data_IF_884303639331
#
_entry.id   IF_884303639331
#
_cell.length_a   1.000
_cell.length_b   1.000
_cell.length_c   1.000
_cell.angle_alpha   90.00
_cell.angle_beta   90.00
_cell.angle_gamma   90.00
#
_symmetry.space_group_name_H-M   'P 1'
#
loop_
_entity.id
_entity.type
_entity.pdbx_description
1 polymer ?
#
# COMPACT_ATOMS: atom_id res chain seq x y z
N UNK A 1 -21.69 7.48 0.92
CA UNK A 1 -20.13 7.19 1.86
C UNK A 1 -19.42 6.97 0.64
N UNK A 2 -18.55 7.24 -0.01
CA UNK A 2 -17.37 7.06 -0.96
C UNK A 2 -16.00 5.81 -0.19
N UNK A 3 -16.02 5.22 -0.77
CA UNK A 3 -14.67 4.42 -0.45
C UNK A 3 -13.39 5.06 -0.24
N UNK A 4 -12.47 4.61 0.85
CA UNK A 4 -11.62 4.95 1.44
C UNK A 4 -10.36 5.39 0.42
N UNK A 5 -10.25 3.92 0.06
CA UNK A 5 -8.73 3.46 -1.61
C UNK A 5 -8.97 4.50 -2.19
N UNK A 6 -10.32 5.29 -2.95
CA UNK A 6 -10.54 6.17 -3.75
C UNK A 6 -10.48 7.50 -3.94
N UNK A 7 -11.03 8.02 -2.08
CA UNK A 7 -10.65 8.85 -1.73
C UNK A 7 -8.73 9.22 -1.69
N UNK A 8 -8.55 7.98 -1.45
CA UNK A 8 -6.97 8.03 -1.34
C UNK A 8 -6.04 8.39 -2.73
N UNK A 9 -6.92 7.53 -3.79
CA UNK A 9 -6.41 7.69 -5.33
C UNK A 9 -6.45 9.32 -5.87
N UNK A 10 -7.96 9.94 -5.57
CA UNK A 10 -7.75 10.94 -5.86
C UNK A 10 -7.17 12.28 -5.42
N UNK A 11 -7.16 12.17 -3.56
CA UNK A 11 -6.36 12.76 -2.58
C UNK A 11 -4.62 12.68 -3.12
N UNK A 12 -4.13 11.61 -3.50
CA UNK A 12 -2.99 11.36 -3.62
C UNK A 12 -2.39 11.86 -4.93
N UNK A 13 -3.59 11.81 -6.05
CA UNK A 13 -3.13 13.04 -7.00
C UNK A 13 -2.87 14.51 -7.07
N UNK A 14 -3.91 15.00 -6.07
CA UNK A 14 -4.28 16.28 -5.82
C UNK A 14 -3.32 17.22 -4.42
N UNK A 15 -2.34 16.10 -4.02
CA UNK A 15 -1.37 16.20 -2.76
C UNK A 15 -0.56 17.56 -3.00
N UNK A 16 0.10 18.16 -2.52
CA UNK A 16 1.22 19.45 -2.38
C UNK A 16 2.35 18.59 -2.74
N UNK A 17 2.82 19.00 -3.88
CA UNK A 17 3.99 18.22 -4.53
C UNK A 17 5.36 17.50 -3.77
N UNK A 18 5.56 18.54 -2.24
CA UNK A 18 6.29 18.28 -1.75
C UNK A 18 6.29 16.52 -1.20
N UNK A 19 4.98 16.37 -0.55
CA UNK A 19 4.35 15.49 -0.04
C UNK A 19 4.85 14.19 -0.93
N UNK A 20 4.09 14.43 -2.38
CA UNK A 20 3.55 13.66 -3.48
C UNK A 20 5.04 12.79 -3.63
N UNK A 21 5.74 13.55 -4.05
CA UNK A 21 7.85 13.60 -4.59
C UNK A 21 8.04 11.91 -3.66
N UNK A 22 7.72 12.27 -1.93
CA UNK A 22 7.94 11.07 -1.26
C UNK A 22 7.10 10.60 -1.13
N UNK A 23 6.27 9.98 -1.54
CA UNK A 23 5.42 9.19 -1.76
C UNK A 23 5.07 8.20 -3.12
N UNK A 24 5.57 8.84 -4.35
CA UNK A 24 6.17 8.73 -5.56
C UNK A 24 7.52 8.32 -5.83
N UNK A 25 8.09 7.54 -4.93
CA UNK A 25 9.49 7.28 -5.16
C UNK A 25 10.16 6.04 -5.29
N UNK A 26 9.00 4.87 -5.71
CA UNK A 26 9.49 3.67 -6.64
C UNK A 26 8.69 3.58 -7.84
N UNK A 27 8.84 2.71 -8.68
CA UNK A 27 8.30 2.03 -9.91
C UNK A 27 8.06 0.96 -9.87
N UNK A 28 7.20 0.09 -10.32
CA UNK A 28 7.40 -0.62 -10.77
C UNK A 28 7.28 -0.91 -12.43
N UNK A 29 7.42 -1.66 -13.38
CA UNK A 29 8.22 -2.11 -14.62
C UNK A 29 7.21 -3.57 -14.87
N UNK A 30 7.08 -3.35 -16.18
CA UNK A 30 6.39 -4.81 -16.82
C UNK A 30 7.21 -5.73 -17.49
N UNK A 31 7.90 -6.82 -17.27
CA UNK A 31 8.21 -7.91 -17.94
C UNK A 31 7.68 -8.70 -19.15
N UNK A 32 7.81 -9.19 -20.25
CA UNK A 32 7.44 -9.76 -21.09
C UNK A 32 8.73 -10.55 -21.27
N UNK A 33 8.23 -12.11 -20.73
CA UNK A 33 9.26 -13.39 -21.09
C UNK A 33 8.57 -14.23 -22.06
N UNK A 34 9.17 -14.38 -23.49
CA UNK A 34 9.08 -15.39 -24.75
C UNK A 34 8.58 -16.89 -23.85
N UNK A 35 7.81 -17.22 -24.38
CA UNK A 35 7.25 -18.79 -23.81
C UNK A 35 8.49 -19.53 -24.92
N UNK A 36 8.99 -19.35 -25.97
CA UNK A 36 9.85 -20.50 -26.64
C UNK A 36 10.65 -20.08 -26.46
N UNK A 37 11.71 -19.12 -26.51
CA UNK A 37 13.21 -18.71 -26.56
C UNK A 37 13.36 -18.00 -24.97
N UNK A 38 12.30 -17.99 -24.31
CA UNK A 38 12.80 -17.80 -22.75
C UNK A 38 13.52 -16.35 -22.48
N UNK A 39 13.66 -15.26 -23.73
CA UNK A 39 14.16 -13.89 -23.49
C UNK A 39 13.26 -13.05 -23.08
N UNK A 40 13.60 -12.37 -22.13
CA UNK A 40 13.06 -11.64 -21.50
C UNK A 40 13.07 -9.70 -22.14
N UNK A 41 12.14 -8.55 -22.03
CA UNK A 41 12.23 -7.65 -22.14
C UNK A 41 11.24 -7.05 -21.24
N UNK A 42 11.45 -5.75 -21.24
CA UNK A 42 10.69 -4.59 -20.11
C UNK A 42 9.61 -4.31 -21.44
N UNK A 43 8.89 -3.87 -21.12
CA UNK A 43 7.50 -3.68 -21.91
C UNK A 43 6.77 -2.77 -21.10
N UNK A 44 6.16 -1.69 -21.73
CA UNK A 44 5.42 -0.42 -21.13
C UNK A 44 6.21 0.47 -20.63
N UNK A 45 5.66 1.50 -19.93
CA UNK A 45 6.46 2.67 -19.36
C UNK A 45 6.44 2.20 -17.87
N UNK A 46 7.28 2.67 -16.88
CA UNK A 46 7.38 2.77 -15.98
C UNK A 46 6.43 3.32 -14.94
N UNK A 47 5.34 2.98 -14.12
CA UNK A 47 4.12 2.99 -13.57
C UNK A 47 4.77 3.62 -12.12
N UNK A 48 4.35 4.32 -11.43
CA UNK A 48 4.15 4.95 -10.19
C UNK A 48 3.05 4.33 -9.72
N UNK A 49 3.67 3.17 -8.35
CA UNK A 49 2.20 2.72 -7.59
C UNK A 49 2.31 3.05 -6.14
N UNK A 50 1.65 3.41 -5.64
CA UNK A 50 1.50 3.56 -4.61
C UNK A 50 0.52 3.25 -3.03
N UNK A 51 -0.37 2.10 -4.10
CA UNK A 51 -1.41 1.31 -3.47
C UNK A 51 -1.47 -0.09 -4.06
N UNK A 52 -0.82 -0.93 -3.21
CA UNK A 52 -0.94 -2.11 -3.82
C UNK A 52 -2.17 -2.93 -3.66
N UNK A 53 -3.39 -3.18 -4.33
CA UNK A 53 -4.66 -3.41 -4.18
C UNK A 53 -4.80 -5.77 -3.78
N UNK A 54 -4.27 -5.82 -2.57
CA UNK A 54 -4.52 -7.16 -2.78
C UNK A 54 -5.89 -7.57 -2.14
N UNK A 55 -5.92 -8.75 -3.13
CA UNK A 55 -7.19 -9.08 -2.48
C UNK A 55 -6.86 -10.29 -1.90
N UNK A 56 -8.03 -10.12 -0.95
CA UNK A 56 -7.84 -10.60 0.46
C UNK A 56 -7.36 -12.21 0.75
N UNK A 57 -6.07 -12.46 0.92
CA UNK A 57 -5.31 -13.29 0.59
C UNK A 57 -5.85 -14.68 1.74
N UNK A 58 -5.89 -15.82 0.75
CA UNK A 58 -6.12 -17.22 1.74
C UNK A 58 -4.64 -17.49 2.30
N UNK A 59 -3.39 -16.86 1.97
CA UNK A 59 -2.69 -16.84 2.28
C UNK A 59 -1.78 -15.90 2.79
N UNK A 60 -1.54 -15.50 3.96
CA UNK A 60 -0.88 -14.80 5.38
C UNK A 60 0.59 -14.02 4.54
N UNK A 61 1.35 -14.83 4.13
CA UNK A 61 2.88 -14.25 3.47
C UNK A 61 2.57 -14.05 2.04
N UNK A 62 1.47 -13.85 1.28
CA UNK A 62 1.76 -12.40 0.45
C UNK A 62 1.93 -11.11 0.67
N UNK A 63 1.86 -10.74 2.11
CA UNK A 63 2.26 -9.22 2.38
C UNK A 63 3.94 -9.49 2.73
N UNK A 64 4.24 -10.57 2.30
CA UNK A 64 6.20 -10.86 2.65
C UNK A 64 6.68 -10.47 1.01
N UNK A 65 5.66 -10.81 0.33
CA UNK A 65 6.57 -10.68 -1.59
C UNK A 65 6.08 -9.67 -2.09
N UNK A 66 6.57 -8.41 -2.64
CA UNK A 66 6.04 -7.62 -2.77
C UNK A 66 5.26 -7.66 -4.50
N UNK A 67 6.21 -8.63 -5.20
CA UNK A 67 6.06 -8.47 -6.74
C UNK A 67 4.45 -9.97 -6.55
N UNK A 68 4.73 -10.23 -5.22
CA UNK A 68 3.22 -11.46 -5.05
C UNK A 68 1.84 -10.68 -4.91
N UNK A 69 1.84 -9.30 -4.53
CA UNK A 69 1.06 -8.33 -4.09
C UNK A 69 0.65 -7.37 -5.25
N UNK A 70 1.36 -7.45 -6.05
CA UNK A 70 1.41 -6.46 -7.62
C UNK A 70 -0.28 -7.14 -8.05
N UNK A 71 -1.35 -6.47 -8.91
CA UNK A 71 -2.16 -7.32 -9.50
C UNK A 71 -1.73 -7.63 -11.07
N UNK A 72 -2.02 -8.98 -10.83
CA UNK A 72 -1.66 -9.36 -12.22
C UNK A 72 -2.61 -9.58 -13.49
N UNK A 73 -3.78 -8.86 -12.81
CA UNK A 73 -4.87 -8.94 -13.95
C UNK A 73 -5.63 -7.52 -14.59
N UNK A 74 -4.84 -6.74 -13.88
CA UNK A 74 -4.84 -5.19 -14.53
C UNK A 74 -5.46 -5.20 -15.97
N UNK A 75 -4.82 -6.07 -16.77
CA UNK A 75 -4.20 -5.37 -18.50
C UNK A 75 -5.02 -6.75 -19.43
N UNK A 76 -6.27 -6.67 -19.59
CA UNK A 76 -6.33 -7.20 -20.73
C UNK A 76 -5.17 -6.87 -22.26
N UNK A 77 -4.52 -7.87 -22.72
CA UNK A 77 -2.91 -7.40 -22.97
C UNK A 77 -3.52 -7.36 -24.69
N UNK A 78 -2.80 -6.12 -25.42
CA UNK A 78 -3.26 -5.52 -26.85
C UNK A 78 -2.64 -7.05 -27.35
N UNK A 79 -3.76 -7.51 -28.44
CA UNK A 79 -3.35 -8.51 -29.38
C UNK A 79 -2.31 -8.35 -30.43
N UNK A 80 -1.37 -9.25 -30.47
CA UNK A 80 -0.07 -9.33 -31.73
C UNK A 80 1.59 -8.80 -30.75
N UNK A 81 2.05 -9.55 -29.32
CA UNK A 81 3.08 -9.40 -29.23
C UNK A 81 3.88 -10.73 -30.12
N UNK A 82 4.89 -10.13 -30.53
CA UNK A 82 6.11 -10.82 -31.11
C UNK A 82 7.44 -10.75 -30.62
N UNK A 83 8.15 -11.95 -30.42
CA UNK A 83 9.51 -11.49 -29.82
C UNK A 83 10.03 -11.55 -30.82
N UNK A 84 10.84 -10.16 -30.39
CA UNK A 84 12.13 -9.76 -31.32
C UNK A 84 12.92 -10.62 -31.40
N UNK A 85 12.87 -12.15 -30.91
CA UNK A 85 13.76 -12.85 -31.05
C UNK A 85 13.83 -13.85 -32.26
N UNK A 86 12.48 -14.76 -31.89
CA UNK A 86 12.06 -15.32 -32.39
C UNK A 86 10.65 -15.52 -32.83
N UNK A 87 10.51 -14.73 -33.12
CA UNK A 87 8.53 -14.24 -33.35
C UNK A 87 7.68 -15.56 -33.31
N UNK A 88 8.02 -15.83 -31.93
CA UNK A 88 6.86 -16.79 -31.13
C UNK A 88 6.03 -15.23 -30.54
N UNK A 89 4.73 -16.25 -30.22
CA UNK A 89 3.54 -15.21 -30.70
C UNK A 89 3.39 -15.45 -28.61
N UNK A 90 3.53 -16.46 -27.77
CA UNK A 90 3.38 -16.44 -26.34
C UNK A 90 4.46 -16.43 -25.65
N UNK A 91 4.20 -15.60 -24.66
CA UNK A 91 4.54 -14.69 -23.71
C UNK A 91 3.89 -14.79 -22.00
N UNK A 92 4.46 -14.81 -21.41
CA UNK A 92 4.50 -14.32 -20.07
C UNK A 92 5.07 -12.95 -19.59
N UNK A 93 3.83 -12.10 -18.85
CA UNK A 93 3.80 -10.72 -18.47
C UNK A 93 4.08 -11.19 -17.11
N UNK A 94 4.96 -10.45 -16.34
CA UNK A 94 5.37 -9.99 -14.70
C UNK A 94 5.37 -8.79 -14.58
N UNK A 95 4.79 -8.21 -13.39
CA UNK A 95 5.23 -7.00 -13.19
C UNK A 95 6.22 -7.11 -11.66
N UNK A 96 7.64 -6.01 -11.39
CA UNK A 96 7.93 -5.98 -10.72
C UNK A 96 8.56 -4.69 -10.50
N UNK A 97 8.33 -4.64 -8.88
CA UNK A 97 9.22 -3.50 -8.19
C UNK A 97 10.75 -2.60 -9.17
N UNK A 98 11.13 -1.69 -9.65
CA UNK A 98 12.45 -1.54 -9.57
C UNK A 98 13.47 -0.79 -8.48
N UNK A 99 12.36 -0.21 -7.65
CA UNK A 99 12.88 -0.01 -6.21
C UNK A 99 12.01 -0.42 -4.99
N UNK A 100 12.73 -0.51 -3.68
CA UNK A 100 11.80 -0.50 -2.93
C UNK A 100 11.21 0.84 -2.51
N UNK A 101 9.87 0.87 -2.26
CA UNK A 101 9.35 2.12 -1.64
C UNK A 101 9.54 2.35 -0.36
N UNK A 102 9.78 3.88 0.12
CA UNK A 102 9.86 4.15 1.40
C UNK A 102 8.78 4.01 2.10
N UNK A 103 7.87 4.16 1.45
CA UNK A 103 5.77 3.97 1.95
C UNK A 103 5.20 3.45 0.76
N UNK A 104 4.29 2.47 1.09
CA UNK A 104 3.92 2.28 0.20
C UNK A 104 2.21 2.00 0.99
N UNK A 105 1.30 1.61 0.36
CA UNK A 105 0.19 1.28 0.99
C UNK A 105 -0.64 0.05 0.56
N UNK A 106 -1.58 -0.91 1.43
CA UNK A 106 -2.03 -1.94 1.04
C UNK A 106 -3.38 -1.94 1.05
N UNK A 107 -4.16 -2.10 0.34
CA UNK A 107 -5.47 -2.07 0.24
C UNK A 107 -6.35 -3.66 0.40
N UNK A 108 -6.43 -4.00 1.43
CA UNK A 108 -7.04 -5.63 1.58
C UNK A 108 -8.66 -5.14 0.98
N UNK A 109 -8.50 -6.11 -0.11
CA UNK A 109 -10.07 -6.03 -1.13
C UNK A 109 -10.95 -6.91 -0.61
N UNK A 110 -11.60 -6.56 0.51
CA UNK A 110 -12.42 -7.22 0.95
C UNK A 110 -14.25 -7.04 0.82
N UNK A 111 -14.40 -6.60 -0.72
CA UNK A 111 -15.26 -6.75 -1.46
C UNK A 111 -15.30 -7.48 -2.81
N UNK A 112 -15.78 -8.35 -3.39
CA UNK A 112 -15.81 -8.85 -5.00
C UNK A 112 -16.50 -8.28 -5.37
N UNK A 113 -16.21 -8.02 -6.99
CA UNK A 113 -17.25 -7.94 -7.63
C UNK A 113 -18.30 -8.21 -7.76
N UNK A 114 -19.57 -7.87 -7.54
CA UNK A 114 -21.09 -8.35 -7.83
C UNK A 114 -21.60 -9.21 -6.36
N UNK A 115 -20.09 -9.20 -4.99
CA UNK A 115 -20.76 -9.08 -3.94
C UNK A 115 -21.09 -8.55 -3.02
N UNK A 116 -22.23 -8.20 -2.37
CA UNK A 116 -22.92 -7.24 -1.62
C UNK A 116 -22.11 -6.90 -0.03
N UNK A 117 -21.69 -8.47 -0.08
CA UNK A 117 -21.31 -8.76 1.23
C UNK A 117 -19.51 -8.32 1.60
N UNK A 118 -19.01 -7.97 2.49
CA UNK A 118 -17.56 -7.56 3.00
C UNK A 118 -17.42 -8.91 3.70
N UNK A 119 -16.09 -9.37 3.12
CA UNK A 119 -15.49 -10.16 3.88
C UNK A 119 -14.85 -9.68 5.23
N UNK A 120 -14.98 -10.40 6.68
CA UNK A 120 -14.82 -10.26 7.64
C UNK A 120 -13.92 -11.46 8.12
N UNK A 121 -13.04 -12.10 7.51
CA UNK A 121 -11.88 -12.41 8.24
C UNK A 121 -11.02 -11.68 8.42
N UNK A 122 -10.76 -12.57 9.79
CA UNK A 122 -9.09 -11.63 10.30
C UNK A 122 -8.25 -12.25 9.63
N UNK A 123 -7.33 -10.45 9.37
CA UNK A 123 -6.19 -11.27 8.23
C UNK A 123 -5.14 -10.44 9.80
N UNK A 124 -4.05 -11.12 9.50
CA UNK A 124 -2.99 -10.87 10.02
C UNK A 124 -1.94 -10.34 9.55
N UNK A 125 -1.48 -9.40 9.99
CA UNK A 125 -0.51 -8.37 9.53
C UNK A 125 0.93 -7.93 10.07
N UNK A 126 1.96 -7.78 10.09
CA UNK A 126 2.99 -7.26 11.05
C UNK A 126 3.06 -6.08 12.13
N UNK A 127 2.72 -6.34 12.76
CA UNK A 127 2.74 -5.06 13.37
C UNK A 127 4.45 -4.90 14.06
N UNK A 128 5.09 -5.33 14.17
CA UNK A 128 6.53 -5.10 14.19
C UNK A 128 7.00 -5.13 12.73
N UNK A 129 8.46 -5.04 12.90
CA UNK A 129 9.34 -4.93 12.30
C UNK A 129 9.57 -6.32 11.20
N UNK A 130 9.20 -6.23 9.85
CA UNK A 130 9.32 -7.37 8.85
C UNK A 130 10.14 -7.45 7.73
N UNK A 131 10.94 -8.09 7.11
CA UNK A 131 11.03 -8.55 5.96
C UNK A 131 10.43 -8.25 4.52
N UNK A 132 10.30 -7.85 4.00
CA UNK A 132 9.82 -7.44 2.51
C UNK A 132 10.62 -8.06 1.96
N UNK A 133 10.74 -9.06 0.49
CA UNK A 133 11.39 -9.41 -0.77
C UNK A 133 10.69 -8.34 -1.60
N UNK A 134 11.16 -7.64 -2.68
CA UNK A 134 11.69 -7.45 -3.51
C UNK A 134 12.16 -7.95 -5.11
N UNK A 135 11.93 -8.18 -6.01
CA UNK A 135 12.86 -8.15 -7.32
C UNK A 135 14.31 -6.93 -7.23
N UNK A 136 13.71 -5.47 -6.46
CA UNK A 136 14.68 -5.00 -6.67
C UNK A 136 15.48 -5.14 -5.08
N UNK A 137 15.54 -5.84 -4.39
CA UNK A 137 16.20 -6.47 -3.24
C UNK A 137 15.55 -7.17 -1.97
N UNK A 138 16.05 -6.63 -0.72
CA UNK A 138 15.49 -6.83 -0.04
C UNK A 138 15.31 -5.66 1.35
N UNK A 139 14.70 -5.15 1.77
CA UNK A 139 14.07 -4.49 2.91
C UNK A 139 13.57 -4.67 3.88
N UNK A 140 13.53 -3.75 5.34
CA UNK A 140 12.82 -4.08 6.70
C UNK A 140 11.43 -2.79 6.65
N UNK A 141 10.39 -3.24 7.15
CA UNK A 141 9.12 -2.65 7.08
C UNK A 141 8.50 -2.89 8.31
N UNK A 142 7.76 -1.52 8.50
CA UNK A 142 6.83 -2.13 9.47
C UNK A 142 5.27 -1.45 9.15
N UNK A 143 4.55 -1.84 9.93
CA UNK A 143 3.19 -1.03 9.86
C UNK A 143 3.42 0.75 10.67
N UNK A 144 3.21 1.40 10.11
CA UNK A 144 2.90 2.49 11.13
C UNK A 144 1.31 3.13 11.18
N UNK A 145 0.56 2.53 10.34
CA UNK A 145 -1.09 3.14 10.33
C UNK A 145 -1.77 2.28 9.16
N UNK A 146 -2.90 2.03 10.22
CA UNK A 146 -4.18 0.88 10.08
C UNK A 146 -5.24 1.63 9.16
N UNK A 147 -6.10 2.07 8.26
CA UNK A 147 -7.14 2.23 8.11
C UNK A 147 -8.35 1.59 8.18
N UNK A 148 -9.43 1.37 9.08
CA UNK A 148 -10.30 0.41 9.19
C UNK A 148 -11.98 0.75 8.17
N UNK A 149 -12.85 0.11 8.22
CA UNK A 149 -13.79 -0.03 7.77
C UNK A 149 -14.72 -0.82 8.40
N UNK A 150 -15.70 -0.27 9.16
CA UNK A 150 -16.53 -1.10 10.03
C UNK A 150 -17.87 -1.44 9.29
N UNK A 151 -18.96 -2.41 9.92
CA UNK A 151 -20.02 -1.96 8.66
C UNK A 151 -19.33 -3.58 7.55
N UNK A 152 -20.62 -4.27 7.13
CA UNK A 152 -21.28 -5.54 6.21
C UNK A 152 -21.57 -4.79 4.87
N UNK A 153 -22.18 -4.02 5.32
CA UNK A 153 -22.48 -3.65 3.35
C UNK A 153 -21.43 -2.89 2.57
N UNK A 154 -21.85 -3.04 1.37
CA UNK A 154 -21.13 -1.99 0.43
C UNK A 154 -21.08 -0.19 0.81
N UNK A 155 -22.45 -0.27 1.31
CA UNK A 155 -22.47 1.52 0.77
C UNK A 155 -22.84 2.00 2.07
N UNK A 156 -22.83 0.86 3.30
CA UNK A 156 -22.60 0.74 4.78
C UNK A 156 -21.57 0.70 5.42
N UNK A 157 -21.33 1.88 6.99
CA UNK A 157 -19.76 1.52 7.17
C UNK A 157 -19.51 3.00 8.20
N UNK A 158 -18.21 2.72 8.83
CA UNK A 158 -17.71 4.00 9.71
C UNK A 158 -16.46 3.62 9.25
N UNK A 159 -15.37 4.69 8.80
CA UNK A 159 -14.14 4.63 8.41
C UNK A 159 -13.20 5.63 10.22
N UNK A 160 -12.29 5.01 10.62
CA UNK A 160 -11.44 5.07 11.43
C UNK A 160 -9.90 4.57 11.12
N UNK A 161 -8.90 5.66 11.60
CA UNK A 161 -7.73 4.78 11.76
C UNK A 161 -7.07 4.53 13.18
N UNK A 162 -6.23 3.76 12.90
CA UNK A 162 -5.30 3.76 13.97
C UNK A 162 -3.66 3.63 13.64
N UNK A 163 -2.72 4.47 14.36
CA UNK A 163 -1.79 4.81 13.82
C UNK A 163 -0.45 4.62 14.78
N UNK A 164 0.32 4.69 14.53
CA UNK A 164 1.59 4.74 16.08
C UNK A 164 1.81 6.38 16.22
N UNK A 165 1.36 6.91 17.28
CA UNK A 165 1.67 8.16 17.51
C UNK A 165 2.82 8.73 16.93
N UNK A 166 3.19 10.02 16.90
CA UNK A 166 3.96 10.72 16.50
C UNK A 166 5.24 10.79 17.60
N UNK A 167 4.55 11.04 19.01
CA UNK A 167 5.83 11.63 19.47
C UNK A 167 6.28 10.52 20.56
N UNK A 168 5.42 9.33 20.58
CA UNK A 168 6.54 7.81 20.67
C UNK A 168 5.72 6.62 19.67
N UNK A 169 6.54 6.41 19.57
CA UNK A 169 5.88 5.68 18.31
C UNK A 169 6.22 4.33 18.97
N UNK A 170 6.02 3.49 19.84
CA UNK A 170 5.70 2.23 20.66
C UNK A 170 4.29 2.42 20.98
N UNK A 171 3.53 4.49 21.08
CA UNK A 171 2.07 3.79 21.43
C UNK A 171 0.97 4.26 19.96
N UNK A 172 0.07 2.99 20.21
CA UNK A 172 -1.09 3.26 19.07
C UNK A 172 -1.75 4.17 19.32
N UNK A 173 -2.40 5.07 18.25
CA UNK A 173 -3.47 5.76 18.63
C UNK A 173 -4.47 5.98 17.71
N UNK A 174 -5.82 5.30 18.05
CA UNK A 174 -6.63 5.53 17.21
C UNK A 174 -7.40 6.90 17.13
N UNK A 175 -7.83 7.17 15.93
CA UNK A 175 -8.71 8.51 15.80
C UNK A 175 -9.83 8.11 14.84
N UNK A 176 -10.98 8.53 15.31
CA UNK A 176 -12.13 8.27 15.55
C UNK A 176 -12.92 9.84 15.15
N UNK A 177 -13.08 10.45 13.64
CA UNK A 177 -13.56 11.50 13.49
C UNK A 177 -13.14 12.47 15.06
N UNK A 178 -13.71 13.10 15.96
CA UNK A 178 -13.36 13.92 16.42
C UNK A 178 -12.31 13.42 18.08
N UNK A 179 -12.77 12.06 17.90
CA UNK A 179 -11.75 11.33 19.40
C UNK A 179 -11.00 10.54 18.79
N UNK A 180 -10.12 10.92 19.98
CA UNK A 180 -8.59 10.11 19.82
C UNK A 180 -8.69 9.53 21.26
N UNK A 181 -7.98 8.30 20.85
CA UNK A 181 -7.88 7.52 22.38
C UNK A 181 -6.68 6.87 21.93
N UNK A 182 -5.62 6.54 23.10
CA UNK A 182 -4.38 5.37 23.07
C UNK A 182 -5.09 3.99 23.14
N UNK A 183 -5.10 3.12 22.20
CA UNK A 183 -5.03 1.54 22.27
C UNK A 183 -3.65 0.64 22.29
N UNK A 184 -4.00 -0.43 23.01
CA UNK A 184 -3.48 -1.69 22.84
C UNK A 184 -2.80 -2.16 21.53
N UNK A 185 -1.56 -3.34 20.84
CA UNK A 185 -0.75 -3.72 20.35
C UNK A 185 -2.42 -4.59 19.77
N UNK A 186 -2.58 -5.44 20.52
CA UNK A 186 -3.76 -6.37 19.99
C UNK A 186 -5.16 -5.61 19.74
N UNK A 187 -5.61 -4.42 20.10
CA UNK A 187 -6.40 -3.49 19.16
C UNK A 187 -6.48 -3.04 17.91
N UNK A 188 -5.14 -3.08 17.28
CA UNK A 188 -4.61 -2.77 15.82
C UNK A 188 -5.39 -3.93 15.13
N UNK A 189 -4.94 -5.22 15.53
CA UNK A 189 -4.91 -6.53 14.67
C UNK A 189 -6.47 -7.14 14.47
N UNK A 190 -7.27 -6.09 14.16
CA UNK A 190 -8.83 -6.70 13.80
C UNK A 190 -8.99 -7.05 12.49
N UNK A 191 -10.91 -7.76 12.43
CA UNK A 191 -10.94 -7.62 10.65
C UNK A 191 -11.43 -7.29 10.30
N UNK A 192 -11.65 -5.56 10.82
CA UNK A 192 -12.17 -4.22 10.15
C UNK A 192 -11.14 -4.01 8.90
N UNK A 193 -9.68 -4.31 9.80
CA UNK A 193 -8.30 -3.51 8.90
C UNK A 193 -8.65 -3.54 7.36
N UNK A 194 -8.27 -2.27 6.58
CA UNK A 194 -8.89 -2.14 5.39
C UNK A 194 -7.73 -1.76 4.34
N UNK A 195 -7.00 -0.85 4.71
CA UNK A 195 -5.84 -0.67 4.39
C UNK A 195 -4.67 -0.15 4.98
N UNK A 196 -3.41 -0.95 5.01
CA UNK A 196 -1.99 -1.08 5.90
C UNK A 196 -0.97 -0.07 5.05
N UNK A 197 -0.75 0.99 5.80
CA UNK A 197 0.45 1.62 5.62
C UNK A 197 1.73 1.01 6.02
N UNK A 198 2.64 0.98 5.04
CA UNK A 198 3.61 0.13 5.25
C UNK A 198 4.82 1.31 5.24
N UNK A 199 5.67 1.28 5.65
CA UNK A 199 7.02 2.34 6.19
C UNK A 199 8.47 1.21 6.37
N UNK A 200 9.59 1.79 5.22
CA UNK A 200 11.04 0.92 5.45
C UNK A 200 11.21 2.05 6.51
N UNK A 201 11.99 1.00 7.36
CA UNK A 201 12.74 1.23 8.77
C UNK A 201 13.96 2.33 8.50
N UNK A 202 14.95 1.79 7.20
CA UNK A 202 15.69 2.05 6.68
C UNK A 202 15.99 3.25 6.35
N UNK A 203 15.01 3.79 5.99
CA UNK A 203 15.31 5.18 5.03
C UNK A 203 15.37 6.47 5.84
N UNK A 204 16.48 7.20 5.64
CA UNK A 204 16.63 8.36 6.22
C UNK A 204 15.82 9.71 5.13
N UNK A 205 15.42 9.02 4.61
CA UNK A 205 14.40 10.42 3.33
C UNK A 205 13.39 10.58 4.50
N UNK A 206 12.64 9.74 4.90
CA UNK A 206 11.19 10.13 5.80
C UNK A 206 11.42 10.74 6.97
N UNK A 207 12.90 11.03 7.33
CA UNK A 207 12.83 12.04 8.42
C UNK A 207 12.29 13.26 8.51
N UNK A 208 11.74 13.90 7.41
CA UNK A 208 11.05 15.17 7.03
C UNK A 208 9.55 14.76 7.50
N UNK A 209 9.05 13.37 7.28
CA UNK A 209 8.03 13.65 8.04
C UNK A 209 8.21 13.92 9.70
N UNK A 210 9.16 13.23 10.12
CA UNK A 210 9.17 13.36 11.80
C UNK A 210 10.11 14.98 11.76
N UNK A 211 9.96 15.71 11.01
CA UNK A 211 10.49 17.44 11.03
C UNK A 211 9.14 18.09 10.85
N UNK A 212 8.06 17.80 9.71
CA UNK A 212 7.05 18.87 9.32
C UNK A 212 6.15 18.56 10.76
N UNK A 213 6.12 17.23 11.39
CA UNK A 213 5.66 17.18 12.80
C UNK A 213 6.17 17.96 13.90
N UNK A 214 7.66 18.69 13.76
CA UNK A 214 7.98 19.46 14.61
C UNK A 214 7.86 20.83 14.24
N UNK A 215 7.38 21.15 12.99
CA UNK A 215 7.32 22.59 12.34
C UNK A 215 5.76 22.83 13.01
N UNK A 216 4.36 22.04 13.05
CA UNK A 216 3.13 21.93 13.41
C UNK A 216 3.16 22.20 14.82
N UNK A 217 4.17 21.80 15.79
CA UNK A 217 4.70 22.62 17.02
C UNK A 217 4.41 23.45 17.24
N UNK A 218 4.89 24.38 16.66
CA UNK A 218 5.10 25.96 16.42
C UNK A 218 3.81 26.39 16.20
N UNK A 219 2.89 26.49 15.32
CA UNK A 219 2.14 26.78 14.55
C UNK A 219 0.50 26.98 15.83
N UNK A 220 0.76 25.63 16.94
CA UNK A 220 -0.12 25.52 17.68
C UNK A 220 0.32 26.34 18.97
N UNK A 221 1.50 26.60 18.88
CA UNK A 221 2.24 27.49 20.27
C UNK A 221 1.86 28.92 20.02
N UNK A 222 1.89 29.08 18.28
CA UNK A 222 1.17 30.78 18.48
C UNK A 222 0.29 30.97 18.20
N UNK A 223 -1.00 30.31 18.25
CA UNK A 223 -2.39 30.35 18.76
C UNK A 223 -3.12 29.80 20.23
N UNK A 224 -2.32 30.63 20.64
CA UNK A 224 -2.18 30.84 22.12
C UNK A 224 -1.83 32.09 22.35
N UNK A 225 -2.53 32.91 22.26
CA UNK A 225 -2.54 34.14 22.79
C UNK A 225 -3.68 34.65 22.80
#
# INVERSE_FOLDING_TARGET
MQDAAEFYDYFAEHMFPPIKSHLRDWFVQRFRKCAHCKAEMASGEKEVEHMIKVLIPDKVQALLKLQDMLPYDKWNEPEGFSCQKCSGQSHQVTERPLSLPNLFLVQLCRFRQGVQAKKTNLIQFPIGETEVIASAGTGKYRVDGVFYRSGIGVDTGHYYTISRDVEDSSRWVKWDDSQRSVVSVEEVVTNEAYILVMRQMTTQKLRWIDRMQQCQRRSYLVLRF
#
